data_IF_207189453296
#
_entry.id   IF_207189453296
#
_cell.length_a   1.000
_cell.length_b   1.000
_cell.length_c   1.000
_cell.angle_alpha   90.00
_cell.angle_beta   90.00
_cell.angle_gamma   90.00
#
_symmetry.space_group_name_H-M   'P 1'
#
loop_
_entity.id
_entity.type
_entity.pdbx_description
1 polymer ?
#
# COMPACT_ATOMS: atom_id res chain seq x y z
N UNK A 1 -18.86 -38.96 -21.83
CA UNK A 1 -17.68 -37.98 -21.81
C UNK A 1 -17.31 -37.61 -20.45
N UNK A 2 -16.49 -37.66 -19.68
CA UNK A 2 -16.44 -37.64 -18.42
C UNK A 2 -15.13 -36.12 -18.02
N UNK A 3 -15.89 -35.39 -18.18
CA UNK A 3 -14.94 -33.86 -18.00
C UNK A 3 -13.93 -34.19 -15.90
N UNK A 4 -13.15 -34.44 -16.51
CA UNK A 4 -12.21 -34.17 -14.96
C UNK A 4 -11.83 -33.12 -14.94
N UNK A 5 -12.59 -32.47 -13.56
CA UNK A 5 -11.85 -31.10 -13.43
C UNK A 5 -10.60 -31.30 -12.29
N UNK A 6 -9.84 -31.31 -12.92
CA UNK A 6 -8.26 -31.65 -12.43
C UNK A 6 -8.19 -30.43 -11.35
N UNK A 7 -8.60 -30.52 -10.21
CA UNK A 7 -7.92 -29.82 -8.70
C UNK A 7 -6.70 -29.48 -8.27
N UNK A 8 -6.10 -28.35 -8.79
CA UNK A 8 -4.97 -27.38 -8.95
C UNK A 8 -4.07 -28.24 -7.25
N UNK A 9 -3.20 -29.01 -7.24
CA UNK A 9 -2.46 -29.10 -5.80
C UNK A 9 -2.11 -28.05 -5.09
N UNK A 10 -3.17 -27.29 -4.25
CA UNK A 10 -2.93 -26.33 -2.78
C UNK A 10 -1.79 -26.49 -2.56
N UNK A 11 -0.59 -26.53 -2.75
CA UNK A 11 0.78 -25.66 -2.26
C UNK A 11 0.85 -24.97 -0.93
N UNK A 12 0.59 -25.26 0.03
CA UNK A 12 0.77 -24.63 1.39
C UNK A 12 0.64 -22.99 2.09
N UNK A 13 0.29 -22.40 1.24
CA UNK A 13 -0.09 -20.83 0.96
C UNK A 13 -1.24 -20.01 0.07
N UNK A 14 -2.03 -19.27 0.37
CA UNK A 14 -3.06 -18.73 0.04
C UNK A 14 -2.48 -17.90 -1.95
N UNK A 15 -3.83 -17.74 -2.34
CA UNK A 15 -3.70 -17.10 -3.37
C UNK A 15 -2.46 -15.40 -3.63
N UNK A 16 -1.95 -15.54 -4.39
CA UNK A 16 -1.08 -14.20 -4.85
C UNK A 16 -2.20 -12.70 -4.92
N UNK A 17 -2.04 -12.11 -3.73
CA UNK A 17 -2.85 -10.89 -4.14
C UNK A 17 -2.04 -9.41 -4.17
N UNK A 18 -2.84 -8.75 -5.17
CA UNK A 18 -2.37 -6.82 -5.07
C UNK A 18 -4.15 -6.18 -4.70
N UNK A 19 -3.08 -5.36 -3.46
CA UNK A 19 -4.15 -4.51 -3.10
C UNK A 19 -3.72 -2.92 -3.51
N UNK A 20 -4.93 -2.57 -3.72
CA UNK A 20 -4.66 -1.51 -4.79
C UNK A 20 -5.25 -0.24 -3.75
N UNK A 21 -4.58 0.69 -3.03
CA UNK A 21 -5.06 1.99 -2.46
C UNK A 21 -5.22 2.83 -3.06
N UNK A 22 -6.30 3.70 -3.11
CA UNK A 22 -6.42 4.72 -4.45
C UNK A 22 -6.87 6.42 -3.06
N UNK A 23 -7.00 6.13 -1.69
CA UNK A 23 -7.37 7.32 -0.48
C UNK A 23 -6.17 7.67 0.38
N UNK A 24 -5.93 8.73 0.61
CA UNK A 24 -5.32 9.08 1.67
C UNK A 24 -6.19 9.83 2.54
N UNK A 25 -6.27 9.21 3.79
CA UNK A 25 -7.15 9.91 4.79
C UNK A 25 -6.33 10.80 5.31
N UNK A 26 -5.48 12.09 5.58
CA UNK A 26 -4.95 12.49 6.27
C UNK A 26 -5.71 13.61 6.85
N UNK A 27 -5.64 13.25 8.16
CA UNK A 27 -6.27 14.02 9.72
C UNK A 27 -7.59 13.64 9.44
N UNK A 28 -8.67 12.70 9.27
CA UNK A 28 -9.65 12.24 9.82
C UNK A 28 -9.06 11.76 11.00
N UNK A 29 -9.77 11.92 12.06
CA UNK A 29 -9.65 11.43 13.22
C UNK A 29 -10.20 10.19 13.75
N UNK A 30 -11.38 9.91 13.24
CA UNK A 30 -12.27 8.92 12.80
C UNK A 30 -11.43 7.41 12.57
N UNK A 31 -10.64 8.03 11.11
CA UNK A 31 -9.60 6.97 10.66
C UNK A 31 -8.53 6.38 10.82
N UNK A 32 -8.27 7.06 12.51
CA UNK A 32 -6.99 6.37 13.03
C UNK A 32 -7.11 5.48 13.89
N UNK A 33 -8.09 4.30 13.55
CA UNK A 33 -8.04 2.93 13.96
C UNK A 33 -7.54 2.16 13.29
N UNK A 34 -7.89 1.98 12.24
CA UNK A 34 -8.09 0.98 10.86
C UNK A 34 -7.19 1.29 10.04
N UNK A 35 -5.82 1.83 9.33
CA UNK A 35 -5.70 1.65 8.38
C UNK A 35 -5.33 0.97 7.61
N UNK A 36 -5.41 0.69 6.32
CA UNK A 36 -5.40 -0.35 5.29
C UNK A 36 -3.99 -1.28 5.14
N UNK A 37 -2.97 -0.34 5.23
CA UNK A 37 -1.52 -0.32 5.69
C UNK A 37 -1.21 -1.18 6.78
N UNK A 38 -2.20 -1.37 8.01
CA UNK A 38 -1.56 -1.62 9.22
C UNK A 38 -2.91 -3.71 8.74
N UNK A 39 -3.31 -3.27 8.53
CA UNK A 39 -4.21 -4.59 8.28
C UNK A 39 -3.81 -5.41 7.27
N UNK A 40 -3.09 -4.46 6.15
CA UNK A 40 -2.06 -5.33 5.13
C UNK A 40 -0.93 -6.69 5.50
N UNK A 41 0.03 -5.60 6.87
CA UNK A 41 0.73 -6.13 7.80
C UNK A 41 0.39 -7.67 8.20
N UNK A 42 -1.01 -7.40 8.75
CA UNK A 42 -1.47 -8.24 9.83
C UNK A 42 -1.57 -9.90 8.99
N UNK A 43 -2.10 -9.79 7.18
CA UNK A 43 -1.98 -10.36 6.81
C UNK A 43 -1.00 -11.36 6.34
N UNK A 44 0.25 -11.14 6.04
CA UNK A 44 1.35 -11.53 5.22
C UNK A 44 1.43 -13.07 5.71
N UNK A 45 0.77 -13.03 6.75
CA UNK A 45 0.73 -15.02 7.55
C UNK A 45 -0.32 -15.90 6.38
N UNK A 46 -1.48 -15.13 5.88
CA UNK A 46 -2.01 -15.76 5.19
C UNK A 46 -2.38 -15.92 3.36
N UNK A 47 -1.51 -15.74 3.01
CA UNK A 47 -1.31 -15.91 1.67
C UNK A 47 0.02 -16.19 1.17
N UNK A 48 0.02 -16.81 -0.09
CA UNK A 48 1.71 -16.49 -0.66
C UNK A 48 2.33 -15.50 -0.88
N UNK A 49 2.01 -14.73 -1.50
CA UNK A 49 2.35 -13.17 -1.83
C UNK A 49 1.69 -12.13 -1.25
N UNK A 50 1.37 -10.92 -0.92
CA UNK A 50 0.81 -9.85 -0.50
C UNK A 50 1.50 -8.30 -1.30
N UNK A 51 1.22 -7.88 -2.12
CA UNK A 51 1.91 -6.72 -2.78
C UNK A 51 0.67 -5.62 -2.44
N UNK A 52 1.38 -4.23 -2.82
CA UNK A 52 1.24 -2.82 -2.30
C UNK A 52 0.78 -2.14 -3.31
N UNK A 53 -0.37 -1.73 -4.26
CA UNK A 53 0.07 -0.52 -4.81
C UNK A 53 -1.05 1.13 -5.06
N UNK A 54 0.00 1.70 -4.83
CA UNK A 54 -0.23 3.30 -3.55
C UNK A 54 -0.64 4.05 -5.28
N UNK A 55 -1.68 4.82 -5.35
CA UNK A 55 -2.59 5.66 -6.47
C UNK A 55 -3.33 6.39 -6.08
N UNK A 56 -3.45 7.60 -6.91
CA UNK A 56 -4.15 8.91 -6.57
C UNK A 56 -3.19 9.83 -4.93
N UNK A 57 -3.99 10.12 -4.61
CA UNK A 57 -3.77 10.56 -2.92
C UNK A 57 -2.53 9.46 -1.78
N UNK A 58 -3.38 8.34 -2.48
CA UNK A 58 -2.57 7.43 -1.72
C UNK A 58 -1.17 7.20 -2.19
N UNK A 59 -0.44 7.67 -3.21
CA UNK A 59 0.82 7.96 -3.28
C UNK A 59 1.25 8.51 -2.44
N UNK A 60 0.82 9.31 -1.47
CA UNK A 60 1.56 10.37 -0.49
C UNK A 60 2.05 9.80 0.74
N UNK A 61 1.83 8.35 0.84
CA UNK A 61 1.79 7.64 2.26
C UNK A 61 3.09 7.18 1.82
N UNK A 62 3.75 7.22 1.02
CA UNK A 62 5.55 6.74 0.60
C UNK A 62 6.40 8.02 0.04
N UNK A 63 5.72 9.42 0.23
CA UNK A 63 6.41 10.23 -0.16
C UNK A 63 7.52 10.74 1.02
N UNK A 64 8.43 10.81 1.40
CA UNK A 64 9.84 10.95 2.65
C UNK A 64 9.40 12.77 2.85
N UNK A 65 8.95 12.77 4.28
CA UNK A 65 8.95 14.18 4.27
C UNK A 65 10.24 14.94 5.20
N UNK A 66 11.26 15.53 5.19
CA UNK A 66 12.28 16.01 5.59
C UNK A 66 12.07 16.21 7.28
N UNK A 67 10.93 16.78 6.98
CA UNK A 67 10.55 17.09 8.93
C UNK A 67 9.11 16.38 9.18
N UNK A 68 8.98 14.84 9.85
CA UNK A 68 7.68 14.49 10.34
C UNK A 68 7.18 15.46 11.28
N UNK A 69 5.63 16.09 11.23
CA UNK A 69 5.10 16.54 12.38
C UNK A 69 3.88 16.28 12.34
N UNK A 70 3.65 15.02 13.25
CA UNK A 70 2.92 14.14 13.68
C UNK A 70 1.64 15.02 14.20
N UNK A 71 1.71 16.32 14.69
CA UNK A 71 1.97 17.56 15.80
C UNK A 71 0.63 18.63 14.71
N UNK A 72 -0.78 18.20 14.96
CA UNK A 72 -2.04 19.06 14.59
C UNK A 72 -2.49 19.51 16.14
N UNK A 73 -2.43 21.03 15.79
CA UNK A 73 -2.75 21.67 17.49
C UNK A 73 -3.64 21.81 17.02
N UNK A 74 -4.85 21.71 17.83
CA UNK A 74 -6.52 21.74 18.17
C UNK A 74 -6.66 22.70 19.10
N UNK A 75 -6.84 24.29 18.93
CA UNK A 75 -6.79 24.91 20.08
C UNK A 75 -5.83 24.73 20.98
N UNK A 76 -5.89 24.45 22.17
CA UNK A 76 -4.78 24.12 23.44
C UNK A 76 -4.22 23.17 23.00
N UNK A 77 -5.09 22.24 22.64
CA UNK A 77 -4.65 20.72 22.12
C UNK A 77 -3.53 20.07 20.94
N UNK A 78 -2.55 19.72 21.71
CA UNK A 78 -1.15 18.46 20.92
C UNK A 78 -1.48 17.36 20.39
N UNK A 79 -2.50 17.29 19.35
CA UNK A 79 -2.08 16.20 18.66
C UNK A 79 -1.59 15.14 18.01
N UNK A 80 -0.38 14.24 18.98
CA UNK A 80 1.14 14.45 18.39
C UNK A 80 1.17 12.38 18.14
N UNK A 81 -0.11 11.68 18.44
CA UNK A 81 -0.37 10.37 17.82
C UNK A 81 -0.52 10.03 16.14
N UNK A 82 -0.18 11.24 15.41
CA UNK A 82 -0.86 10.62 14.42
C UNK A 82 -0.50 9.58 13.40
N UNK A 83 -0.90 8.93 12.33
CA UNK A 83 -0.15 7.49 11.53
C UNK A 83 1.27 7.92 10.97
N UNK A 84 2.05 7.13 11.76
CA UNK A 84 3.14 7.04 10.72
C UNK A 84 3.49 6.14 9.38
N UNK A 85 2.76 6.88 8.13
CA UNK A 85 2.05 5.84 7.22
C UNK A 85 3.97 5.55 6.00
N UNK A 86 4.55 6.62 6.49
CA UNK A 86 6.02 5.60 5.62
C UNK A 86 6.84 4.75 6.63
N UNK A 87 6.60 4.84 8.29
CA UNK A 87 6.56 3.89 8.89
C UNK A 87 5.92 2.56 8.55
N UNK A 88 4.92 2.80 8.24
CA UNK A 88 4.09 1.44 7.90
C UNK A 88 4.27 1.20 6.23
N UNK A 89 5.21 1.78 5.51
CA UNK A 89 5.49 1.65 4.05
C UNK A 89 6.20 0.83 4.32
N UNK A 90 7.64 1.38 5.22
CA UNK A 90 8.94 0.65 5.76
C UNK A 90 8.46 -0.78 6.21
N UNK A 91 7.62 -0.95 6.87
CA UNK A 91 7.61 -2.31 7.77
C UNK A 91 7.02 -3.24 6.35
N UNK A 92 6.02 -3.18 5.76
CA UNK A 92 5.65 -3.40 4.61
C UNK A 92 6.82 -3.89 3.93
N UNK A 93 7.58 -3.45 3.15
CA UNK A 93 8.91 -3.46 2.52
C UNK A 93 10.03 -4.26 3.12
N UNK A 94 10.01 -4.47 4.51
CA UNK A 94 10.77 -5.13 5.59
C UNK A 94 10.42 -6.16 5.44
N UNK A 95 8.59 -6.79 5.58
CA UNK A 95 8.24 -8.45 5.18
C UNK A 95 8.37 -8.57 3.73
N UNK A 96 8.82 -7.87 2.88
CA UNK A 96 9.05 -8.59 1.75
C UNK A 96 7.52 -8.37 0.70
N UNK A 97 7.04 -7.43 1.44
CA UNK A 97 5.47 -6.78 0.45
C UNK A 97 6.44 -6.03 -0.74
N UNK A 98 5.88 -6.10 -2.21
CA UNK A 98 6.19 -5.26 -3.19
C UNK A 98 5.29 -3.97 -3.18
N UNK A 99 5.92 -2.73 -3.22
CA UNK A 99 5.29 -1.57 -2.93
C UNK A 99 5.32 -1.13 -4.09
N UNK A 100 4.29 -1.00 -5.15
CA UNK A 100 3.93 -0.30 -6.22
C UNK A 100 3.94 1.14 -5.87
N UNK A 101 4.65 2.31 -6.60
CA UNK A 101 3.75 3.55 -6.58
C UNK A 101 3.57 3.74 -7.53
N UNK A 102 2.08 4.73 -7.77
CA UNK A 102 1.63 5.49 -9.64
C UNK A 102 3.23 6.63 -9.85
N UNK A 103 3.35 6.80 -10.70
CA UNK A 103 4.16 7.76 -10.85
C UNK A 103 3.56 9.09 -11.48
N UNK A 104 2.36 9.05 -12.31
CA UNK A 104 1.80 9.63 -12.62
C UNK A 104 1.07 10.63 -11.64
N UNK A 105 0.55 10.32 -10.67
CA UNK A 105 -0.18 10.61 -9.32
C UNK A 105 0.97 11.55 -8.63
N UNK A 106 2.18 10.71 -8.42
CA UNK A 106 3.36 11.29 -7.52
C UNK A 106 3.90 12.75 -8.06
N UNK A 107 3.77 12.55 -9.54
CA UNK A 107 4.21 13.66 -10.24
C UNK A 107 2.74 14.65 -10.21
N UNK A 108 1.90 14.83 -10.16
CA UNK A 108 0.83 15.21 -10.64
C UNK A 108 0.53 16.11 -9.05
N UNK A 109 0.70 15.83 -7.86
CA UNK A 109 0.67 15.86 -6.87
C UNK A 109 1.89 17.00 -6.07
N UNK A 110 3.05 17.31 -7.00
CA UNK A 110 4.09 17.67 -6.88
C UNK A 110 5.51 17.35 -6.42
N UNK A 111 5.35 15.90 -6.15
CA UNK A 111 6.41 15.73 -5.78
C UNK A 111 7.17 15.05 -6.36
N UNK A 112 8.61 14.86 -6.28
CA UNK A 112 9.48 13.89 -7.27
C UNK A 112 9.78 12.97 -6.87
N UNK A 113 9.98 11.63 -7.72
CA UNK A 113 9.88 9.97 -7.35
C UNK A 113 11.12 10.13 -6.29
N UNK A 114 12.33 10.63 -6.54
CA UNK A 114 13.08 10.37 -5.38
C UNK A 114 13.22 10.80 -4.25
N UNK A 115 12.17 11.26 -3.75
CA UNK A 115 11.44 11.25 -2.35
C UNK A 115 10.79 10.23 -2.19
N UNK A 116 10.50 8.74 -2.94
CA UNK A 116 9.71 7.79 -2.35
C UNK A 116 10.60 7.38 -1.30
N UNK A 117 9.83 6.75 -0.45
CA UNK A 117 10.55 5.68 0.71
C UNK A 117 11.42 4.55 -0.11
N UNK A 118 12.29 4.63 0.26
CA UNK A 118 13.42 3.54 -0.52
C UNK A 118 13.02 2.27 -0.31
N UNK A 119 12.83 1.31 -1.78
CA UNK A 119 12.60 -0.05 -1.52
C UNK A 119 11.37 -0.02 -1.94
N UNK A 120 10.20 1.16 -2.40
CA UNK A 120 9.75 1.32 -3.15
C UNK A 120 9.31 0.85 -4.70
N UNK A 121 8.67 0.88 -5.68
CA UNK A 121 8.75 0.85 -7.17
C UNK A 121 8.00 1.71 -7.93
N UNK A 122 8.67 2.84 -8.51
CA UNK A 122 7.87 3.76 -8.62
C UNK A 122 7.29 3.79 -10.26
N UNK A 123 6.20 3.51 -10.67
CA UNK A 123 6.01 2.63 -11.97
C UNK A 123 4.50 3.68 -12.23
N UNK A 124 4.35 3.56 -13.78
CA UNK A 124 3.36 4.11 -14.58
C UNK A 124 2.03 3.77 -14.19
N UNK A 125 1.05 3.88 -14.55
CA UNK A 125 -0.52 3.11 -14.25
C UNK A 125 -0.78 2.47 -15.19
N UNK A 126 -0.15 2.18 -16.71
CA UNK A 126 -0.44 1.02 -17.63
C UNK A 126 0.59 0.00 -17.35
N UNK A 127 2.17 0.00 -16.55
CA UNK A 127 2.61 -0.78 -16.51
C UNK A 127 2.07 -1.43 -15.45
N UNK A 128 1.77 -0.63 -14.28
CA UNK A 128 0.84 -1.61 -13.48
C UNK A 128 -0.06 -2.46 -13.46
N UNK A 129 -1.17 -1.89 -14.47
CA UNK A 129 -2.17 -2.57 -15.01
C UNK A 129 -1.54 -4.25 -15.54
N UNK A 130 -0.45 -4.01 -16.21
CA UNK A 130 0.06 -4.93 -16.97
C UNK A 130 0.47 -6.28 -15.92
N UNK A 131 0.61 -5.82 -14.77
CA UNK A 131 1.15 -6.83 -13.95
C UNK A 131 0.22 -7.63 -12.68
N UNK A 132 -1.40 -6.94 -13.13
CA UNK A 132 -2.16 -8.00 -12.59
C UNK A 132 -2.90 -9.29 -13.11
N UNK A 133 -2.14 -9.75 -14.59
CA UNK A 133 -2.55 -11.40 -14.64
C UNK A 133 -1.85 -11.80 -13.83
N UNK A 134 -0.24 -11.60 -12.93
CA UNK A 134 0.31 -11.90 -12.32
C UNK A 134 -0.17 -12.37 -10.89
N UNK A 135 -1.30 -11.33 -10.55
CA UNK A 135 -2.10 -12.11 -9.24
C UNK A 135 -3.37 -13.23 -9.48
N UNK A 136 -3.41 -13.64 -8.72
CA UNK A 136 -5.45 -14.07 -8.59
C UNK A 136 -6.00 -13.67 -8.19
N UNK A 137 -5.88 -12.44 -7.30
CA UNK A 137 -6.92 -11.13 -6.81
C UNK A 137 -6.19 -9.96 -6.97
N UNK A 138 -7.48 -9.10 -7.02
CA UNK A 138 -6.80 -7.42 -6.81
C UNK A 138 -8.07 -7.23 -6.31
N UNK A 139 -7.40 -6.32 -5.42
CA UNK A 139 -8.40 -5.79 -4.15
C UNK A 139 -7.93 -4.32 -4.33
N UNK A 140 -9.44 -3.75 -4.38
CA UNK A 140 -9.17 -2.26 -4.20
C UNK A 140 -9.71 -1.54 -2.87
N UNK A 141 -9.17 -1.23 -1.94
CA UNK A 141 -9.38 -0.99 -0.54
C UNK A 141 -9.35 0.62 0.25
#
# INVERSE_FOLDING_TARGET
MSSTTTAAARTGLGPPVLCVLDRAYRGAVEVQFFHALYGLLDLHGQFQRVDVALRGAAVTMAVEEDVYRPSVRLGTMTLDTLPDYRGSVRDLIAEDFTVYVDRDAVTALGFAPERLVAGTICVDAAELALRWPEYDQVWFV
#
